data_IF_904329636952
#
_entry.id   IF_904329636952
#
_cell.length_a   1.000
_cell.length_b   1.000
_cell.length_c   1.000
_cell.angle_alpha   90.00
_cell.angle_beta   90.00
_cell.angle_gamma   90.00
#
_symmetry.space_group_name_H-M   'P 1'
#
loop_
_entity.id
_entity.type
_entity.pdbx_description
1 polymer ?
#
# COMPACT_ATOMS: atom_id res chain seq x y z
N UNK A 1 1.47 24.03 37.56
CA UNK A 1 1.21 22.33 36.56
C UNK A 1 0.38 22.18 35.61
N UNK A 2 1.41 22.53 34.37
CA UNK A 2 0.92 22.39 33.64
C UNK A 2 0.52 21.18 32.48
N UNK A 3 -0.51 21.01 32.73
CA UNK A 3 -0.72 19.64 32.05
C UNK A 3 -0.46 19.72 30.54
N UNK A 4 0.89 18.75 30.28
CA UNK A 4 1.02 18.59 28.68
C UNK A 4 0.50 18.13 28.16
N UNK A 5 -0.44 19.39 27.03
CA UNK A 5 -1.35 18.36 25.97
C UNK A 5 -0.59 18.30 24.69
N UNK A 6 -0.91 16.87 24.47
CA UNK A 6 -0.07 16.33 23.46
C UNK A 6 -0.10 17.24 22.10
N UNK A 7 0.80 17.07 21.59
CA UNK A 7 1.76 18.13 20.52
C UNK A 7 1.12 18.18 18.67
N UNK A 8 0.20 16.49 18.60
CA UNK A 8 -0.59 16.34 17.45
C UNK A 8 -1.90 16.18 17.81
N UNK A 9 -2.67 15.60 17.09
CA UNK A 9 -4.35 15.31 17.31
C UNK A 9 -4.12 14.06 15.87
N UNK A 10 -4.79 12.88 16.32
CA UNK A 10 -5.27 11.79 15.46
C UNK A 10 -6.58 11.99 14.77
N UNK A 11 -6.38 11.78 13.31
CA UNK A 11 -7.71 11.10 12.60
C UNK A 11 -8.01 9.67 12.02
N UNK A 12 -8.92 8.87 13.41
CA UNK A 12 -9.11 7.71 12.87
C UNK A 12 -9.86 7.77 11.43
N UNK A 13 -9.16 6.70 10.50
CA UNK A 13 -9.85 6.84 9.54
C UNK A 13 -10.20 5.03 9.02
N UNK A 14 -11.41 4.38 9.22
CA UNK A 14 -11.70 3.11 8.59
C UNK A 14 -11.92 2.61 7.16
N UNK A 15 -11.14 2.12 6.65
CA UNK A 15 -11.79 2.39 5.19
C UNK A 15 -12.20 0.50 4.64
N UNK A 16 -13.64 0.89 4.43
CA UNK A 16 -14.14 -0.53 4.07
C UNK A 16 -13.44 -1.35 2.89
N UNK A 17 -14.59 -1.84 1.95
CA UNK A 17 -14.62 -2.33 0.57
C UNK A 17 -15.35 -1.34 -0.14
N UNK A 18 -14.24 -0.86 -0.59
CA UNK A 18 -14.71 0.53 -1.63
C UNK A 18 -14.36 0.09 -3.52
N UNK A 19 -14.99 0.71 -3.85
CA UNK A 19 -15.05 0.39 -5.24
C UNK A 19 -14.31 1.94 -5.99
N UNK A 20 -13.57 1.11 -7.06
CA UNK A 20 -12.57 2.30 -8.02
C UNK A 20 -12.90 3.81 -7.68
N UNK A 21 -14.39 3.55 -8.27
CA UNK A 21 -15.13 5.22 -8.41
C UNK A 21 -14.68 5.86 -6.96
N UNK A 22 -15.03 4.93 -5.74
CA UNK A 22 -15.27 5.60 -4.42
C UNK A 22 -13.86 5.99 -3.93
N UNK A 23 -13.11 4.70 -4.81
CA UNK A 23 -11.60 5.00 -4.13
C UNK A 23 -11.11 6.17 -4.82
N UNK A 24 -11.57 6.78 -5.85
CA UNK A 24 -11.08 7.77 -6.36
C UNK A 24 -11.46 9.11 -5.67
N UNK A 25 -13.00 8.69 -5.16
CA UNK A 25 -14.08 10.28 -5.09
C UNK A 25 -13.10 10.78 -3.38
N UNK A 26 -12.65 9.59 -2.60
CA UNK A 26 -12.61 9.28 -1.31
C UNK A 26 -10.63 10.66 -1.10
N UNK A 27 -9.93 9.92 -2.42
CA UNK A 27 -8.68 10.19 -2.89
C UNK A 27 -8.71 11.76 -3.23
N UNK A 28 -9.89 12.53 -3.56
CA UNK A 28 -9.94 13.77 -3.80
C UNK A 28 -10.55 14.55 -2.74
N UNK A 29 -11.20 13.62 -1.77
CA UNK A 29 -11.29 14.65 -0.21
C UNK A 29 -9.99 14.56 0.29
N UNK A 30 -9.43 13.68 0.34
CA UNK A 30 -8.62 14.07 1.50
C UNK A 30 -7.10 14.48 0.68
N UNK A 31 -6.86 15.13 -0.42
CA UNK A 31 -6.24 15.57 -1.05
C UNK A 31 -5.54 16.57 -0.62
N UNK A 32 -6.27 17.50 -0.15
CA UNK A 32 -6.07 18.73 -0.04
C UNK A 32 -5.16 18.13 1.93
N UNK A 33 -5.51 17.85 2.39
CA UNK A 33 -4.79 17.21 4.05
C UNK A 33 -3.56 16.83 3.11
N UNK A 34 -3.08 15.83 2.38
CA UNK A 34 -1.97 15.12 2.13
C UNK A 34 -1.16 16.23 1.80
N UNK A 35 -1.49 17.04 1.00
CA UNK A 35 -0.88 18.48 0.69
C UNK A 35 -0.62 19.14 1.53
N UNK A 36 -1.05 19.21 2.98
CA UNK A 36 -0.49 20.26 3.80
C UNK A 36 0.72 19.34 4.75
N UNK A 37 1.81 20.63 4.82
CA UNK A 37 3.38 19.83 5.31
C UNK A 37 2.71 19.39 6.53
N UNK A 38 1.98 19.72 7.24
CA UNK A 38 1.60 19.13 8.84
C UNK A 38 1.25 18.50 9.07
N UNK A 39 0.34 17.05 8.01
CA UNK A 39 -0.25 16.71 8.39
C UNK A 39 0.72 15.09 7.64
N UNK A 40 0.28 14.51 8.57
CA UNK A 40 1.21 13.00 8.06
C UNK A 40 -0.44 11.49 8.12
N UNK A 41 -0.11 10.91 6.75
CA UNK A 41 -0.83 10.01 6.38
C UNK A 41 -0.18 8.67 7.11
N UNK A 42 -0.92 7.82 7.50
CA UNK A 42 -0.02 6.24 7.89
C UNK A 42 -1.36 5.63 7.50
N UNK A 43 -0.67 4.96 6.25
CA UNK A 43 -1.83 3.43 5.68
C UNK A 43 -1.10 2.56 6.52
N UNK A 44 -2.14 1.46 6.47
CA UNK A 44 -1.95 0.50 7.51
C UNK A 44 -2.15 -1.09 7.00
N UNK A 45 -1.41 -1.48 6.43
CA UNK A 45 -1.25 -2.57 5.63
C UNK A 45 -0.11 -3.88 5.76
N UNK A 46 -0.72 -4.93 5.67
CA UNK A 46 0.40 -6.51 5.40
C UNK A 46 0.28 -6.61 3.34
N UNK A 47 1.32 -7.18 3.35
CA UNK A 47 1.35 -7.83 2.19
C UNK A 47 0.80 -9.14 1.95
N UNK A 48 1.44 -9.91 1.21
CA UNK A 48 0.87 -11.03 0.96
C UNK A 48 0.30 -11.66 2.09
N UNK A 49 -0.81 -12.67 2.16
CA UNK A 49 -1.32 -13.68 3.12
C UNK A 49 -0.70 -14.97 2.53
N UNK A 50 0.13 -15.78 2.26
CA UNK A 50 0.32 -17.02 1.49
C UNK A 50 -0.08 -18.16 2.41
N UNK A 51 -0.31 -19.42 1.76
CA UNK A 51 -0.54 -20.52 2.72
C UNK A 51 -2.69 -20.50 2.14
N UNK A 52 -2.63 -22.27 2.57
CA UNK A 52 -3.97 -22.73 2.56
C UNK A 52 -5.17 -21.91 3.76
N UNK A 53 -4.66 -21.54 4.65
CA UNK A 53 -5.31 -21.01 5.49
C UNK A 53 -5.90 -19.84 4.91
N UNK A 54 -5.38 -19.04 4.49
CA UNK A 54 -5.54 -17.78 3.58
C UNK A 54 -6.14 -17.83 2.00
N UNK A 55 -6.34 -19.28 1.56
CA UNK A 55 -7.23 -19.72 0.22
C UNK A 55 -6.16 -19.15 -0.98
N UNK A 56 -5.16 -18.83 -0.45
CA UNK A 56 -3.88 -17.87 -1.56
C UNK A 56 -2.66 -18.79 -1.60
N UNK A 57 -2.05 -19.69 -2.53
CA UNK A 57 -0.84 -19.83 -2.43
C UNK A 57 -0.47 -19.81 -4.30
N UNK A 58 -0.77 -18.23 -4.41
CA UNK A 58 0.33 -18.16 -6.10
C UNK A 58 1.70 -18.04 -5.85
N UNK A 59 2.37 -19.42 -6.87
CA UNK A 59 3.19 -19.53 -6.88
C UNK A 59 3.94 -19.98 -8.76
N UNK A 60 4.51 -19.15 -8.43
CA UNK A 60 5.43 -19.48 -9.94
C UNK A 60 6.74 -19.99 -10.05
N UNK A 61 7.24 -21.26 -10.63
CA UNK A 61 7.75 -22.07 -10.32
C UNK A 61 9.28 -21.72 -10.54
N UNK A 62 9.36 -20.65 -11.68
CA UNK A 62 10.25 -19.82 -12.73
C UNK A 62 11.00 -18.59 -11.32
N UNK A 63 10.22 -18.37 -9.86
CA UNK A 63 11.04 -17.67 -9.85
C UNK A 63 11.75 -18.11 -8.52
N UNK A 64 11.63 -19.68 -8.01
CA UNK A 64 12.71 -20.41 -7.07
C UNK A 64 11.78 -21.14 -6.30
N UNK A 65 12.31 -21.09 -5.16
CA UNK A 65 11.26 -21.58 -3.71
C UNK A 65 10.28 -20.74 -3.58
N UNK A 66 9.15 -21.33 -2.76
CA UNK A 66 7.93 -20.69 -3.12
C UNK A 66 7.83 -19.10 -1.95
N UNK A 67 8.89 -19.00 -1.03
CA UNK A 67 9.16 -17.58 -0.60
C UNK A 67 9.91 -16.75 -1.38
N UNK A 68 10.61 -16.71 -2.54
CA UNK A 68 10.97 -15.79 -3.38
C UNK A 68 10.33 -15.97 -4.74
N UNK A 69 9.16 -16.57 -4.72
CA UNK A 69 8.04 -16.10 -6.16
C UNK A 69 6.63 -15.80 -4.74
N UNK A 70 6.76 -15.70 -3.50
CA UNK A 70 6.05 -14.51 -2.77
C UNK A 70 6.82 -13.14 -2.76
N UNK A 71 7.95 -13.06 -2.60
CA UNK A 71 8.61 -12.03 -2.42
C UNK A 71 8.77 -11.39 -3.78
N UNK A 72 8.85 -11.76 -4.94
CA UNK A 72 8.87 -11.50 -6.33
C UNK A 72 7.52 -10.64 -6.47
N UNK A 73 6.13 -11.38 -6.19
CA UNK A 73 5.12 -11.15 -6.27
C UNK A 73 4.81 -10.08 -5.13
N UNK A 74 5.46 -9.53 -4.09
CA UNK A 74 4.99 -8.24 -3.31
C UNK A 74 5.76 -7.38 -3.90
N UNK A 75 6.77 -7.70 -4.32
CA UNK A 75 7.67 -6.70 -4.96
C UNK A 75 7.38 -5.57 -6.25
N UNK A 76 6.53 -6.73 -7.04
CA UNK A 76 5.83 -5.97 -8.04
C UNK A 76 4.59 -5.29 -7.85
N UNK A 77 4.36 -5.49 -6.84
CA UNK A 77 3.03 -4.82 -5.67
C UNK A 77 3.58 -3.52 -5.29
N UNK A 78 5.05 -3.49 -4.67
CA UNK A 78 5.77 -2.32 -3.83
C UNK A 78 6.08 -1.46 -5.69
N UNK A 79 5.99 -2.07 -6.99
CA UNK A 79 6.46 -1.18 -7.99
C UNK A 79 5.69 -1.07 -8.38
N UNK A 80 4.53 -0.99 -8.32
CA UNK A 80 3.21 -0.77 -8.46
C UNK A 80 2.61 0.81 -7.51
N UNK A 81 2.67 0.32 -6.28
CA UNK A 81 2.60 1.42 -5.39
C UNK A 81 3.24 2.46 -5.63
N UNK A 82 4.85 2.44 -5.86
CA UNK A 82 6.00 3.08 -5.85
C UNK A 82 5.98 4.23 -7.34
N UNK A 83 4.98 3.65 -8.65
CA UNK A 83 5.24 4.26 -9.50
C UNK A 83 4.35 5.49 -9.42
N UNK A 84 3.10 5.63 -8.42
CA UNK A 84 2.20 6.65 -7.82
C UNK A 84 0.98 6.36 -8.96
N UNK A 85 0.71 5.83 -9.75
CA UNK A 85 -0.27 5.54 -10.53
C UNK A 85 -1.77 4.33 -9.40
N UNK A 86 -2.54 4.78 -9.71
CA UNK A 86 -3.57 4.02 -9.08
C UNK A 86 -4.11 2.48 -10.32
N UNK A 87 -4.37 3.06 -11.41
CA UNK A 87 -4.28 1.83 -12.62
C UNK A 87 -3.25 0.76 -12.68
N UNK A 88 -2.30 1.62 -12.28
CA UNK A 88 -0.93 0.27 -12.43
C UNK A 88 -0.96 -0.65 -11.86
N UNK A 89 -1.09 -0.16 -10.11
CA UNK A 89 -1.68 -0.75 -8.85
C UNK A 89 -3.06 -1.71 -9.07
N UNK A 90 -4.29 -1.19 -9.76
CA UNK A 90 -5.19 -1.85 -10.02
C UNK A 90 -5.18 -3.02 -10.91
N UNK A 91 -4.10 -2.96 -11.80
CA UNK A 91 -3.86 -3.71 -13.08
C UNK A 91 -2.77 -5.04 -12.42
N UNK A 92 -2.58 -4.46 -11.30
CA UNK A 92 -1.34 -5.44 -10.54
C UNK A 92 -2.50 -6.75 -9.50
N UNK A 93 -2.90 -5.81 -8.83
CA UNK A 93 -4.51 -6.72 -8.02
C UNK A 93 -4.96 -7.73 -8.96
N UNK A 94 -5.72 -6.90 -9.89
CA UNK A 94 -6.57 -7.46 -11.03
C UNK A 94 -5.80 -9.03 -11.42
N UNK A 95 -4.70 -8.60 -11.90
CA UNK A 95 -3.36 -9.84 -12.59
C UNK A 95 -3.99 -10.56 -11.10
N UNK A 96 -2.88 -10.79 -10.57
CA UNK A 96 -2.70 -11.69 -9.74
C UNK A 96 -3.47 -12.34 -8.02
N UNK A 97 -4.14 -11.23 -7.77
CA UNK A 97 -5.49 -11.79 -6.87
C UNK A 97 -4.45 -11.25 -5.57
N UNK A 98 -3.05 -10.62 -5.24
CA UNK A 98 -2.24 -10.75 -4.04
C UNK A 98 -3.55 -10.09 -3.07
N UNK A 99 -3.02 -10.90 -1.82
CA UNK A 99 -3.88 -10.44 -0.71
C UNK A 99 -3.67 -9.25 0.50
N UNK A 100 -3.15 -8.55 0.05
CA UNK A 100 -2.88 -7.28 0.32
C UNK A 100 -3.99 -6.88 0.82
N UNK A 101 -3.93 -6.47 2.71
CA UNK A 101 -5.32 -6.45 3.13
C UNK A 101 -5.54 -5.11 3.24
N UNK A 102 -4.39 -3.66 3.55
CA UNK A 102 -4.46 -2.17 3.20
C UNK A 102 -5.23 -1.81 1.72
N UNK A 103 -5.17 -2.95 0.96
CA UNK A 103 -5.24 -2.25 -0.68
C UNK A 103 -6.10 -1.42 -1.09
N UNK A 104 -7.35 -1.44 -0.27
CA UNK A 104 -8.25 -0.29 -0.52
C UNK A 104 -7.20 1.22 -0.09
N UNK A 105 -7.62 1.31 1.31
CA UNK A 105 -6.67 2.48 1.43
C UNK A 105 -5.06 3.02 0.93
N UNK A 106 -4.70 1.96 0.37
CA UNK A 106 -3.34 2.55 -0.60
C UNK A 106 -3.92 2.85 -1.83
N UNK A 107 -4.90 2.77 -2.42
CA UNK A 107 -5.41 2.64 -3.24
C UNK A 107 -6.22 4.05 -3.33
N UNK A 108 -6.66 4.68 -2.28
CA UNK A 108 -6.96 5.91 -2.09
C UNK A 108 -5.72 6.95 -1.60
N UNK A 109 -4.92 6.81 -0.97
CA UNK A 109 -3.19 7.23 -1.25
C UNK A 109 -3.05 7.62 -2.54
N UNK A 110 -2.99 6.88 -3.40
CA UNK A 110 -2.66 6.71 -4.75
C UNK A 110 -3.52 7.87 -5.57
N UNK A 111 -4.80 7.44 -5.76
CA UNK A 111 -5.75 8.54 -6.28
C UNK A 111 -5.61 10.10 -5.36
N UNK A 112 -5.30 10.26 -4.32
CA UNK A 112 -4.98 11.51 -3.87
C UNK A 112 -4.02 12.47 -4.24
N UNK A 113 -2.73 11.23 -4.29
CA UNK A 113 -1.70 11.89 -5.24
C UNK A 113 -1.76 12.14 -6.74
N UNK A 114 -2.68 11.52 -7.72
CA UNK A 114 -3.13 11.69 -8.73
C UNK A 114 -3.65 12.84 -8.68
N UNK A 115 -4.70 13.28 -7.70
CA UNK A 115 -5.79 14.45 -7.55
C UNK A 115 -4.53 15.72 -7.74
N UNK A 116 -3.31 15.66 -6.61
CA UNK A 116 -2.60 16.81 -6.14
C UNK A 116 -1.63 16.98 -7.78
N UNK A 117 -1.09 15.91 -8.86
CA UNK A 117 -0.14 16.10 -9.62
C UNK A 117 -1.28 17.07 -10.62
N UNK A 118 -2.99 16.50 -11.11
CA UNK A 118 -3.41 17.11 -12.04
C UNK A 118 -3.75 18.68 -11.57
N UNK A 119 -4.06 18.94 -10.15
CA UNK A 119 -4.22 20.21 -10.02
C UNK A 119 -3.05 21.01 -9.43
N UNK A 120 -1.64 20.83 -9.71
CA UNK A 120 -0.76 21.64 -9.12
C UNK A 120 0.41 21.68 -10.98
N UNK A 121 0.23 21.05 -11.77
CA UNK A 121 1.07 21.10 -12.46
C UNK A 121 2.62 20.79 -12.22
N UNK A 122 2.68 20.03 -10.75
CA UNK A 122 3.92 19.84 -9.99
C UNK A 122 4.06 18.58 -10.07
N UNK A 123 4.97 17.80 -10.85
CA UNK A 123 5.34 16.66 -10.87
C UNK A 123 6.37 16.53 -9.74
N UNK A 124 6.49 15.87 -8.93
CA UNK A 124 7.22 15.23 -8.21
C UNK A 124 7.40 14.37 -6.45
N UNK A 125 6.59 14.05 -6.22
CA UNK A 125 6.11 13.44 -5.59
C UNK A 125 6.32 12.30 -5.50
N UNK A 126 7.51 11.51 -4.50
CA UNK A 126 8.00 10.07 -4.44
C UNK A 126 7.71 9.40 -3.18
N UNK A 127 7.46 7.91 -3.53
CA UNK A 127 7.30 6.96 -2.71
C UNK A 127 8.10 5.82 -2.69
N UNK A 128 9.36 5.66 -1.58
CA UNK A 128 10.14 4.83 -1.51
C UNK A 128 9.99 3.58 -0.11
N UNK A 129 9.83 2.30 -0.86
CA UNK A 129 9.61 1.38 0.25
C UNK A 129 11.33 1.15 0.39
N UNK A 130 11.59 1.17 2.16
CA UNK A 130 12.84 1.05 3.10
C UNK A 130 12.86 -0.26 3.43
N UNK A 131 11.99 -0.96 3.53
CA UNK A 131 11.85 -2.59 4.08
C UNK A 131 11.16 -3.72 3.91
N UNK A 132 11.71 -4.68 3.76
CA UNK A 132 10.92 -5.68 3.26
C UNK A 132 11.09 -6.75 3.95
N UNK A 133 10.10 -7.87 4.48
CA UNK A 133 10.60 -9.18 5.54
C UNK A 133 9.37 -10.14 5.51
N UNK A 134 9.05 -11.24 5.67
CA UNK A 134 8.49 -12.34 5.38
C UNK A 134 8.27 -12.84 6.94
N UNK A 135 7.17 -13.32 7.00
CA UNK A 135 7.29 -13.64 8.82
C UNK A 135 7.47 -15.07 8.81
N UNK A 136 7.94 -15.68 7.94
CA UNK A 136 8.89 -17.11 7.49
C UNK A 136 9.07 -17.35 6.31
N UNK A 137 9.77 -17.71 5.92
CA UNK A 137 10.36 -18.38 4.50
C UNK A 137 9.19 -20.04 4.21
N UNK A 138 8.24 -19.52 3.46
CA UNK A 138 7.52 -20.86 2.79
C UNK A 138 8.15 -21.75 1.71
N UNK A 139 8.58 -22.79 2.04
CA UNK A 139 9.10 -24.29 1.55
C UNK A 139 8.13 -25.53 0.73
N UNK A 140 7.22 -25.01 2.16
CA UNK A 140 5.93 -26.37 1.38
C UNK A 140 5.02 -25.95 1.33
N UNK A 141 3.60 -26.60 0.46
CA UNK A 141 2.01 -26.35 0.50
C UNK A 141 1.53 -26.08 1.67
N UNK A 142 2.39 -26.61 2.29
CA UNK A 142 1.14 -26.50 4.08
C UNK A 142 1.91 -25.68 4.78
N UNK A 143 3.18 -25.10 4.70
CA UNK A 143 3.81 -23.90 5.11
C UNK A 143 2.26 -22.86 4.73
N UNK A 144 2.74 -21.66 5.56
CA UNK A 144 2.08 -20.50 5.45
C UNK A 144 3.02 -18.48 6.14
N UNK A 145 2.42 -17.62 5.26
CA UNK A 145 3.43 -16.36 5.55
C UNK A 145 2.91 -15.12 5.68
N UNK A 146 2.80 -14.07 6.05
CA UNK A 146 2.70 -12.84 6.00
C UNK A 146 3.75 -12.20 5.76
N UNK A 147 3.59 -11.37 4.79
CA UNK A 147 4.56 -10.14 4.29
C UNK A 147 4.41 -8.72 4.75
N UNK A 148 5.75 -8.18 5.00
CA UNK A 148 5.78 -7.22 5.63
C UNK A 148 6.60 -6.21 4.70
N UNK A 149 5.76 -4.61 4.46
CA UNK A 149 6.57 -3.67 4.15
C UNK A 149 6.81 -2.15 4.37
N UNK A 150 7.48 -1.44 4.65
CA UNK A 150 7.76 -0.22 4.91
C UNK A 150 8.09 0.90 3.93
N UNK A 151 7.21 1.78 3.81
CA UNK A 151 7.25 2.86 2.97
C UNK A 151 7.18 4.24 3.29
N UNK A 152 8.02 5.36 2.91
CA UNK A 152 7.93 6.57 2.70
C UNK A 152 7.13 7.16 1.77
N UNK A 153 6.25 8.18 1.73
CA UNK A 153 6.10 8.77 0.59
C UNK A 153 6.81 10.64 0.89
N UNK A 154 7.12 11.23 0.29
CA UNK A 154 8.25 12.54 0.23
C UNK A 154 7.10 13.34 -1.17
N UNK A 155 6.34 14.49 -0.19
CA UNK A 155 5.60 15.47 -1.03
C UNK A 155 6.49 16.65 -1.29
N UNK A 156 6.40 16.53 -2.64
CA UNK A 156 6.86 18.03 -2.94
C UNK A 156 6.47 19.06 -2.71
N UNK A 157 6.52 20.41 -2.15
CA UNK A 157 5.01 21.76 -2.54
C UNK A 157 5.48 22.67 -3.22
#
# INVERSE_FOLDING_TARGET
MFLTRNPFTIVPLVVGTLTPEIEAAYGEILAPYLADPETVFVISSDFCHWGRRFRFQYYDQADGEIWQSIEKLDLQGMNAIGSLDPEEFTAYLRKYGNTICGRRGISVLLNAIQKMNRDRSKSGHELRFLKYAQSSQCRSLDDSSVSYAAASLVTRH
#
